data_IF_170093304077
#
_entry.id   IF_170093304077
#
_cell.length_a   1.000
_cell.length_b   1.000
_cell.length_c   1.000
_cell.angle_alpha   90.00
_cell.angle_beta   90.00
_cell.angle_gamma   90.00
#
_symmetry.space_group_name_H-M   'P 1'
#
loop_
_entity.id
_entity.type
_entity.pdbx_description
1 polymer ?
#
# COMPACT_ATOMS: atom_id res chain seq x y z
N UNK A 1 -9.30 10.87 10.99
CA UNK A 1 -9.38 9.28 11.22
C UNK A 1 -8.50 9.52 12.52
N UNK A 2 -8.80 8.97 13.28
CA UNK A 2 -7.57 8.81 14.61
C UNK A 2 -8.11 6.85 14.85
N UNK A 3 -7.08 6.30 14.87
CA UNK A 3 -6.74 5.10 14.78
C UNK A 3 -6.12 4.64 16.08
N UNK A 4 -6.49 3.44 16.92
CA UNK A 4 -5.73 3.22 18.33
C UNK A 4 -4.34 2.67 18.00
N UNK A 5 -3.59 2.70 18.74
CA UNK A 5 -2.34 2.96 18.87
C UNK A 5 -2.15 1.34 19.48
N UNK A 6 -0.95 0.61 18.81
CA UNK A 6 -0.71 -1.08 19.10
C UNK A 6 -1.65 -1.90 18.19
N UNK A 7 -2.72 -1.39 17.87
CA UNK A 7 -3.74 -2.63 17.12
C UNK A 7 -3.11 -2.77 15.84
N UNK A 8 -3.05 -3.69 15.09
CA UNK A 8 -2.82 -3.81 13.21
C UNK A 8 -3.70 -2.67 12.76
N UNK A 9 -2.93 -2.24 11.44
CA UNK A 9 -3.83 -0.89 10.57
C UNK A 9 -3.96 -1.88 9.31
N UNK A 10 -4.95 -2.09 8.94
CA UNK A 10 -5.37 -2.43 7.40
C UNK A 10 -5.45 -1.90 6.49
N UNK A 11 -4.31 -1.66 5.41
CA UNK A 11 -4.19 -1.13 4.14
C UNK A 11 -5.23 -1.69 3.30
N UNK A 12 -5.56 -0.72 2.25
CA UNK A 12 -6.28 -0.69 0.77
C UNK A 12 -6.00 0.17 0.17
N UNK A 13 -5.89 -0.33 -1.45
CA UNK A 13 -6.02 0.69 -2.06
C UNK A 13 -6.75 -0.04 -3.36
N UNK A 14 -7.47 0.50 -4.47
CA UNK A 14 -8.41 0.23 -5.12
C UNK A 14 -8.09 1.02 -6.65
N UNK A 15 -7.27 -0.13 -7.71
CA UNK A 15 -6.72 0.32 -8.63
C UNK A 15 -8.39 0.25 -9.85
N UNK A 16 -8.62 1.38 -10.68
CA UNK A 16 -9.74 1.61 -11.45
C UNK A 16 -9.33 1.72 -12.98
N UNK A 17 -10.11 0.68 -13.63
CA UNK A 17 -9.61 1.55 -15.27
C UNK A 17 -10.70 2.21 -15.71
N UNK A 18 -10.34 3.68 -15.63
CA UNK A 18 -11.39 4.90 -15.88
C UNK A 18 -11.40 4.82 -17.23
N UNK A 19 -10.68 4.00 -18.37
CA UNK A 19 -11.17 4.40 -19.55
C UNK A 19 -11.72 3.33 -20.25
N UNK A 20 -11.82 3.91 -21.63
CA UNK A 20 -12.95 2.89 -22.39
C UNK A 20 -12.79 1.38 -23.16
N UNK A 21 -11.35 1.31 -22.89
CA UNK A 21 -10.74 0.16 -23.62
C UNK A 21 -10.17 -0.61 -22.67
N UNK A 22 -9.64 -2.00 -22.36
CA UNK A 22 -9.23 -2.99 -21.80
C UNK A 22 -7.61 -2.60 -21.42
N UNK A 23 -7.05 -2.39 -20.21
CA UNK A 23 -5.98 -1.99 -19.64
C UNK A 23 -5.09 -3.44 -19.15
N UNK A 24 -3.84 -3.56 -20.10
CA UNK A 24 -2.96 -4.74 -19.33
C UNK A 24 -1.82 -4.10 -18.89
N UNK A 25 -1.57 -4.44 -17.68
CA UNK A 25 -0.71 -4.04 -16.78
C UNK A 25 0.58 -5.15 -16.68
N UNK A 26 1.63 -5.20 -16.41
CA UNK A 26 2.85 -5.83 -16.48
C UNK A 26 3.50 -6.15 -14.87
N UNK A 27 3.86 -6.68 -14.58
CA UNK A 27 4.36 -6.59 -13.13
C UNK A 27 6.30 -7.81 -13.23
N UNK A 28 6.91 -6.87 -13.89
CA UNK A 28 8.41 -7.38 -13.89
C UNK A 28 8.68 -8.12 -12.72
N UNK A 29 8.80 -7.38 -11.43
CA UNK A 29 10.12 -7.84 -10.70
C UNK A 29 8.61 -8.68 -9.19
N UNK A 30 7.76 -9.18 -10.09
CA UNK A 30 6.89 -9.93 -9.05
C UNK A 30 6.54 -9.48 -7.94
N UNK A 31 6.58 -8.56 -7.88
CA UNK A 31 5.65 -7.96 -6.42
C UNK A 31 4.85 -6.71 -6.53
N UNK A 32 4.03 -7.16 -7.34
CA UNK A 32 2.57 -6.23 -7.78
C UNK A 32 1.80 -4.78 -7.52
N UNK A 33 2.11 -4.42 -6.12
CA UNK A 33 2.26 -3.56 -5.21
C UNK A 33 2.87 -3.01 -4.00
N UNK A 34 3.11 -2.34 -3.38
CA UNK A 34 3.50 -2.00 -2.02
C UNK A 34 3.10 -0.54 -1.06
N UNK A 35 3.19 -0.73 0.33
CA UNK A 35 2.59 0.14 0.51
C UNK A 35 3.86 0.83 1.71
N UNK A 36 3.69 2.31 1.91
CA UNK A 36 4.93 2.85 2.13
C UNK A 36 3.79 4.33 3.32
N UNK A 37 4.94 4.04 4.88
CA UNK A 37 4.15 4.36 5.89
C UNK A 37 5.25 5.26 6.45
N UNK A 38 4.97 6.52 6.84
CA UNK A 38 6.09 7.86 6.61
C UNK A 38 5.39 8.31 7.95
N UNK A 39 6.38 8.79 8.65
CA UNK A 39 6.39 10.21 9.64
C UNK A 39 7.44 11.25 10.05
N UNK A 40 6.83 12.37 9.19
CA UNK A 40 7.90 13.06 9.83
C UNK A 40 8.94 13.42 8.28
N UNK A 41 8.25 12.82 6.95
CA UNK A 41 9.37 12.69 5.98
C UNK A 41 10.04 11.55 6.51
N UNK A 42 10.45 10.59 7.32
CA UNK A 42 10.98 9.31 7.39
C UNK A 42 10.09 8.37 7.38
N UNK A 43 10.62 6.93 6.39
CA UNK A 43 9.87 5.78 6.31
C UNK A 43 9.97 4.78 7.77
N UNK A 44 9.02 4.87 7.80
CA UNK A 44 8.64 4.40 8.85
C UNK A 44 8.21 2.42 9.21
N UNK A 45 7.73 2.34 7.80
CA UNK A 45 7.36 0.70 7.40
C UNK A 45 7.06 0.83 5.67
N UNK A 46 7.69 -0.26 5.36
CA UNK A 46 6.83 -0.82 4.06
C UNK A 46 6.87 -1.95 3.90
N UNK A 47 5.57 -2.35 2.90
CA UNK A 47 5.26 -3.43 3.29
C UNK A 47 5.72 -5.00 2.36
N UNK A 48 6.43 -4.26 1.59
CA UNK A 48 7.70 -5.52 1.03
C UNK A 48 8.87 -5.86 1.47
N UNK A 49 8.89 -5.59 2.81
CA UNK A 49 9.53 -5.75 3.65
C UNK A 49 9.02 -6.68 4.48
N UNK A 50 7.96 -7.31 5.07
CA UNK A 50 7.21 -7.88 5.64
C UNK A 50 7.47 -9.79 4.64
N UNK A 51 7.76 -10.65 5.49
CA UNK A 51 8.29 -11.83 5.30
C UNK A 51 6.81 -12.58 4.94
N UNK A 52 5.56 -12.03 4.71
CA UNK A 52 4.86 -12.77 4.05
C UNK A 52 3.89 -11.56 2.76
N UNK A 53 5.18 -10.90 2.56
CA UNK A 53 4.84 -9.93 1.52
C UNK A 53 4.19 -10.63 -0.20
N UNK A 54 3.13 -10.67 -0.70
CA UNK A 54 2.61 -11.65 -1.30
C UNK A 54 2.85 -11.13 -2.95
N UNK A 55 3.97 -12.37 -3.84
CA UNK A 55 4.49 -12.28 -4.88
C UNK A 55 3.79 -13.13 -5.70
N UNK A 56 4.04 -13.26 -7.31
CA UNK A 56 3.67 -14.10 -8.24
C UNK A 56 3.14 -13.61 -9.19
N UNK A 57 1.81 -12.20 -9.21
CA UNK A 57 1.08 -11.40 -9.78
C UNK A 57 2.47 -10.95 -11.11
N UNK A 58 2.08 -11.54 -12.82
CA UNK A 58 2.91 -11.09 -13.65
C UNK A 58 2.06 -10.04 -14.26
N UNK A 59 0.90 -10.54 -14.89
CA UNK A 59 0.03 -9.33 -15.58
C UNK A 59 -0.97 -9.71 -14.70
N UNK A 60 -2.15 -7.99 -15.02
CA UNK A 60 -2.85 -7.80 -15.10
C UNK A 60 -4.14 -7.23 -15.89
N UNK A 61 -5.33 -7.80 -16.28
CA UNK A 61 -5.73 -7.02 -17.01
C UNK A 61 -6.80 -6.44 -16.86
N UNK A 62 -7.66 -5.51 -16.94
CA UNK A 62 -8.79 -4.71 -16.31
C UNK A 62 -9.65 -4.17 -17.51
N UNK A 63 -10.81 -4.87 -17.36
CA UNK A 63 -11.91 -4.14 -18.65
C UNK A 63 -12.00 -2.68 -18.24
N UNK A 64 -13.12 -2.04 -19.14
CA UNK A 64 -13.29 -0.53 -18.77
C UNK A 64 -14.42 -0.35 -17.83
N UNK A 65 -14.19 0.46 -16.61
CA UNK A 65 -14.96 0.87 -15.37
C UNK A 65 -14.45 -0.87 -14.09
N UNK A 66 -13.44 -1.53 -14.66
CA UNK A 66 -13.17 -2.85 -13.53
C UNK A 66 -12.23 -2.07 -12.56
N UNK A 67 -12.41 -3.03 -11.25
CA UNK A 67 -11.79 -2.61 -10.04
C UNK A 67 -10.77 -3.42 -10.08
N UNK A 68 -9.65 -3.62 -9.16
CA UNK A 68 -8.84 -4.56 -8.83
C UNK A 68 -8.44 -3.77 -7.03
N UNK A 69 -8.84 -4.76 -5.89
CA UNK A 69 -8.03 -4.32 -5.07
C UNK A 69 -6.96 -4.95 -4.77
N UNK A 70 -6.12 -4.12 -3.57
CA UNK A 70 -4.45 -4.60 -3.03
C UNK A 70 -4.48 -4.48 -1.98
N UNK A 71 -4.37 -5.05 -0.89
CA UNK A 71 -4.14 -5.24 0.31
C UNK A 71 -2.86 -5.37 1.50
N UNK A 72 -2.79 -5.08 2.50
CA UNK A 72 -2.03 -5.57 3.62
C UNK A 72 -2.19 -5.04 4.95
N UNK A 73 -1.44 -5.65 5.98
CA UNK A 73 -1.30 -5.33 7.15
C UNK A 73 -0.48 -4.54 8.07
N UNK A 74 -0.22 -3.44 8.01
CA UNK A 74 0.66 -2.91 9.15
C UNK A 74 0.28 -3.44 10.71
N UNK A 75 1.49 -4.36 11.06
CA UNK A 75 1.59 -4.03 12.70
C UNK A 75 1.89 -3.27 13.85
N UNK A 76 1.74 -2.21 13.10
CA UNK A 76 2.01 -0.88 13.71
C UNK A 76 3.31 -1.26 14.49
N UNK A 77 4.14 -1.28 13.88
CA UNK A 77 6.18 -1.56 14.51
C UNK A 77 6.72 -0.55 13.27
N UNK A 78 8.01 0.11 13.56
CA UNK A 78 8.49 0.52 12.41
C UNK A 78 9.89 -1.04 11.96
N UNK A 79 10.59 -0.72 10.75
CA UNK A 79 11.35 -0.82 10.47
C UNK A 79 12.42 -1.90 11.19
N UNK A 80 12.61 -1.42 12.59
CA UNK A 80 13.40 -2.63 13.54
C UNK A 80 12.56 -3.51 14.52
N UNK A 81 11.24 -3.49 14.02
CA UNK A 81 9.75 -4.27 14.83
C UNK A 81 9.62 -3.93 15.98
N UNK A 82 9.58 -2.24 16.41
CA UNK A 82 9.31 -1.40 17.75
C UNK A 82 8.67 -0.78 17.68
N UNK A 83 7.01 -0.82 18.53
CA UNK A 83 6.18 -0.11 18.50
C UNK A 83 6.24 1.40 18.11
N UNK A 84 5.43 1.39 17.14
CA UNK A 84 5.27 2.76 16.65
C UNK A 84 4.73 3.97 17.61
N UNK A 85 5.25 5.42 17.53
CA UNK A 85 4.61 6.52 18.44
C UNK A 85 3.13 6.94 18.07
N UNK A 86 1.71 7.03 19.03
CA UNK A 86 1.15 8.29 18.86
C UNK A 86 1.62 9.66 17.69
N UNK A 87 0.84 9.90 16.90
CA UNK A 87 0.88 11.55 16.02
C UNK A 87 0.58 11.18 14.65
N UNK A 88 1.07 11.69 13.67
CA UNK A 88 0.44 11.71 12.24
C UNK A 88 1.64 11.23 11.77
N UNK A 89 0.59 10.54 10.56
CA UNK A 89 1.58 9.66 9.45
C UNK A 89 0.94 9.41 8.07
N UNK A 90 1.79 9.79 7.36
CA UNK A 90 1.33 9.18 5.72
C UNK A 90 1.63 8.28 5.44
N UNK A 91 0.16 7.15 4.34
CA UNK A 91 0.08 6.25 3.66
C UNK A 91 0.63 6.90 2.18
N UNK A 92 1.32 5.34 1.20
CA UNK A 92 0.98 5.55 0.41
C UNK A 92 1.07 4.33 -0.32
N UNK A 93 0.35 3.96 -1.58
CA UNK A 93 0.29 2.90 -2.35
C UNK A 93 0.93 3.18 -3.44
N UNK A 94 1.52 2.05 -4.33
CA UNK A 94 2.42 2.19 -4.92
C UNK A 94 2.08 1.04 -5.86
N UNK A 95 1.06 0.41 -7.35
CA UNK A 95 1.24 -0.60 -8.49
C UNK A 95 2.40 -0.68 -8.96
N UNK A 96 3.73 -1.02 -8.95
CA UNK A 96 4.52 -1.73 -9.67
C UNK A 96 4.41 -2.46 -10.77
N UNK A 97 3.27 -1.23 -11.45
CA UNK A 97 3.24 -2.11 -12.72
C UNK A 97 4.55 -1.10 -13.75
N UNK A 98 4.63 -1.56 -14.96
CA UNK A 98 5.19 -0.48 -16.11
C UNK A 98 4.60 0.64 -16.53
N UNK A 99 4.71 2.08 -16.41
CA UNK A 99 5.21 2.44 -15.91
C UNK A 99 4.25 2.51 -14.35
N UNK A 100 4.68 2.82 -13.36
CA UNK A 100 4.83 2.67 -11.66
C UNK A 100 3.27 3.45 -11.78
N UNK A 101 2.42 3.23 -11.07
CA UNK A 101 0.99 3.76 -10.59
C UNK A 101 1.26 4.20 -9.07
N UNK A 102 1.06 5.81 -8.67
CA UNK A 102 1.36 6.23 -7.08
C UNK A 102 -0.32 6.26 -6.80
N UNK A 103 -0.94 5.92 -5.80
CA UNK A 103 -1.81 5.88 -4.92
C UNK A 103 -2.13 7.94 -4.71
N UNK A 104 -3.28 8.71 -4.52
CA UNK A 104 -3.45 9.22 -3.52
C UNK A 104 -2.55 9.49 -2.08
N UNK A 105 -2.18 10.49 -1.67
CA UNK A 105 -1.81 9.83 -0.43
C UNK A 105 -2.74 10.00 0.91
N UNK A 106 -3.11 9.09 1.37
CA UNK A 106 -3.89 9.35 3.14
C UNK A 106 -2.94 9.71 4.13
N UNK A 107 -3.23 10.75 4.96
CA UNK A 107 -2.77 11.43 6.31
C UNK A 107 -3.93 10.75 7.37
N UNK A 108 -3.19 9.94 8.40
CA UNK A 108 -4.27 9.89 9.66
C UNK A 108 -3.17 9.68 10.72
N UNK A 109 -4.27 9.44 11.86
CA UNK A 109 -3.73 9.56 12.94
C UNK A 109 -3.41 8.69 14.21
N UNK A 110 -2.29 8.25 14.71
CA UNK A 110 -1.97 7.17 15.74
C UNK A 110 -2.75 7.75 16.81
N UNK A 111 -3.70 7.55 17.81
CA UNK A 111 -4.28 7.55 19.24
C UNK A 111 -4.30 6.82 20.30
N UNK A 112 -4.34 6.97 21.61
CA UNK A 112 -4.02 5.86 22.34
C UNK A 112 -6.13 6.42 23.08
#
# INVERSE_FOLDING_TARGET
MGYALGSPFDMEMRLTNNTDKPLKLKFPDGGAFDFFIYQKSELVYRYSEDEHYPTGLKELELKPGESKEFGGVWPCKDRQGKWVRGGRYQLIGIINATPPIISNILMFGLAD
#
